data_IF_791375066588
#
_entry.id   IF_791375066588
#
_cell.length_a   1.000
_cell.length_b   1.000
_cell.length_c   1.000
_cell.angle_alpha   90.00
_cell.angle_beta   90.00
_cell.angle_gamma   90.00
#
_symmetry.space_group_name_H-M   'P 1'
#
loop_
_entity.id
_entity.type
_entity.pdbx_description
1 polymer ?
#
# COMPACT_ATOMS: atom_id res chain seq x y z
N UNK A 1 -15.07 -81.00 8.20
CA UNK A 1 -14.33 -80.03 7.35
C UNK A 1 -13.39 -78.86 7.50
N UNK A 2 -12.06 -79.29 7.69
CA UNK A 2 -10.73 -78.07 7.36
C UNK A 2 -10.93 -77.55 8.67
N UNK A 3 -10.00 -77.45 9.71
CA UNK A 3 -8.18 -77.71 10.01
C UNK A 3 -7.87 -75.77 9.55
N UNK A 4 -6.91 -75.74 10.47
CA UNK A 4 -6.42 -75.68 11.41
C UNK A 4 -5.59 -73.93 12.01
N UNK A 5 -5.25 -74.24 13.36
CA UNK A 5 -4.37 -73.28 14.16
C UNK A 5 -3.17 -73.20 13.49
N UNK A 6 -2.86 -72.12 13.78
CA UNK A 6 -1.45 -71.45 14.90
C UNK A 6 -0.76 -70.07 15.17
N UNK A 7 0.28 -70.28 16.09
CA UNK A 7 0.45 -68.96 16.66
C UNK A 7 2.21 -68.67 16.24
N UNK A 8 2.51 -67.75 17.07
CA UNK A 8 2.74 -66.30 16.69
C UNK A 8 4.73 -66.56 16.71
N UNK A 9 5.66 -65.70 16.40
CA UNK A 9 6.43 -65.12 17.40
C UNK A 9 8.03 -64.34 16.39
N UNK A 10 8.67 -63.46 17.14
CA UNK A 10 10.05 -62.62 16.58
C UNK A 10 10.50 -62.33 15.66
N UNK A 11 11.03 -61.13 15.51
CA UNK A 11 11.99 -60.36 15.16
C UNK A 11 13.00 -61.21 14.53
N UNK A 12 14.50 -60.55 13.24
CA UNK A 12 15.22 -59.66 13.96
C UNK A 12 15.28 -58.63 12.75
N UNK A 13 16.13 -57.85 13.45
CA UNK A 13 17.85 -57.21 13.33
C UNK A 13 18.04 -56.24 12.25
N UNK A 14 18.65 -55.12 12.44
CA UNK A 14 19.47 -53.83 11.57
C UNK A 14 20.12 -54.48 10.37
N UNK A 15 20.47 -53.97 9.61
CA UNK A 15 21.71 -52.89 9.26
C UNK A 15 21.52 -52.39 7.49
N UNK A 16 22.29 -51.40 7.66
CA UNK A 16 22.87 -50.68 6.80
C UNK A 16 22.42 -49.95 5.69
N UNK A 17 22.17 -48.49 5.39
CA UNK A 17 22.23 -47.98 4.30
C UNK A 17 23.33 -47.23 4.10
N UNK A 18 24.32 -47.75 2.57
CA UNK A 18 25.19 -46.77 2.27
C UNK A 18 25.22 -45.59 1.28
N UNK A 19 26.15 -44.79 1.70
CA UNK A 19 26.44 -43.51 1.08
C UNK A 19 26.51 -43.68 -0.42
N UNK A 20 25.45 -43.31 -1.30
CA UNK A 20 26.34 -43.00 -2.72
C UNK A 20 26.83 -41.20 -2.63
N UNK A 21 28.22 -41.57 -3.71
CA UNK A 21 28.62 -40.01 -3.97
C UNK A 21 27.81 -39.07 -5.12
N UNK A 22 27.69 -38.04 -4.83
CA UNK A 22 27.33 -36.51 -5.93
C UNK A 22 28.31 -36.66 -6.98
N UNK A 23 28.14 -36.83 -8.35
CA UNK A 23 28.83 -36.97 -9.37
C UNK A 23 28.63 -35.41 -10.04
N UNK A 24 29.17 -34.52 -10.63
CA UNK A 24 29.10 -33.45 -10.74
C UNK A 24 28.37 -32.81 -12.24
N UNK A 25 27.31 -32.14 -12.13
CA UNK A 25 26.76 -31.39 -13.26
C UNK A 25 27.46 -30.63 -14.13
N UNK A 26 28.25 -30.94 -15.79
CA UNK A 26 29.27 -29.89 -16.36
C UNK A 26 28.38 -28.55 -16.61
N UNK A 27 28.78 -27.31 -16.34
CA UNK A 27 28.47 -26.10 -16.84
C UNK A 27 28.64 -25.75 -18.43
N UNK A 28 27.29 -25.65 -19.20
CA UNK A 28 27.17 -25.17 -20.59
C UNK A 28 27.05 -23.72 -20.95
N UNK A 29 28.08 -23.00 -21.38
CA UNK A 29 27.58 -21.32 -21.20
C UNK A 29 26.78 -21.60 -21.75
N UNK A 30 25.66 -20.38 -22.17
CA UNK A 30 24.40 -20.24 -23.09
C UNK A 30 25.42 -18.96 -23.89
N UNK A 31 25.52 -18.88 -25.17
CA UNK A 31 25.77 -18.15 -25.97
C UNK A 31 24.40 -17.88 -26.66
N UNK A 32 24.07 -16.33 -26.55
CA UNK A 32 23.11 -15.48 -27.26
C UNK A 32 22.68 -16.30 -29.05
N UNK A 33 21.49 -16.89 -28.92
CA UNK A 33 20.75 -17.26 -30.34
C UNK A 33 20.29 -15.58 -31.04
N UNK A 34 20.97 -14.99 -31.71
CA UNK A 34 20.28 -14.10 -32.82
C UNK A 34 19.55 -14.85 -33.66
N UNK A 35 17.99 -14.48 -33.66
CA UNK A 35 16.74 -14.62 -34.69
C UNK A 35 16.89 -13.79 -35.77
N UNK A 36 17.17 -13.63 -36.86
CA UNK A 36 16.87 -12.54 -37.64
C UNK A 36 15.70 -13.65 -38.56
N UNK A 37 14.58 -12.33 -39.46
CA UNK A 37 13.78 -12.64 -39.97
C UNK A 37 12.33 -13.26 -39.64
N UNK A 38 11.65 -12.91 -39.10
CA UNK A 38 9.92 -13.55 -38.29
C UNK A 38 9.13 -12.18 -39.02
N UNK A 39 9.33 -12.36 -40.26
CA UNK A 39 8.31 -12.05 -41.07
C UNK A 39 6.57 -11.98 -40.73
N UNK A 40 6.26 -10.90 -39.79
CA UNK A 40 4.74 -11.08 -39.19
C UNK A 40 4.08 -10.71 -40.72
N UNK A 41 2.82 -11.77 -40.46
CA UNK A 41 1.89 -11.71 -41.49
C UNK A 41 1.00 -10.70 -40.85
N UNK A 42 0.53 -9.41 -40.76
CA UNK A 42 0.01 -8.46 -40.04
C UNK A 42 -1.77 -9.00 -40.96
N UNK A 43 -2.56 -8.91 -39.78
CA UNK A 43 -3.82 -9.36 -40.04
C UNK A 43 -4.20 -7.53 -40.97
N UNK A 44 -5.48 -7.97 -41.72
CA UNK A 44 -5.77 -6.66 -42.48
C UNK A 44 -6.40 -5.43 -41.54
N UNK A 45 -6.46 -5.85 -40.13
CA UNK A 45 -6.58 -4.36 -39.42
C UNK A 45 -5.76 -3.86 -39.14
N UNK A 46 -4.42 -4.21 -39.07
CA UNK A 46 -3.43 -4.31 -38.90
C UNK A 46 -2.24 -3.41 -39.51
N UNK A 47 -2.90 -3.92 -40.56
CA UNK A 47 -2.08 -3.26 -42.17
C UNK A 47 -2.62 -1.95 -42.71
N UNK A 48 -3.89 -2.00 -42.22
CA UNK A 48 -4.62 -0.27 -42.75
C UNK A 48 -4.30 0.64 -41.64
N UNK A 49 -4.09 0.27 -40.30
CA UNK A 49 -3.26 1.43 -39.00
C UNK A 49 -1.58 1.64 -39.84
N UNK A 50 -1.37 0.87 -40.05
CA UNK A 50 0.42 0.88 -40.64
C UNK A 50 0.17 2.15 -42.23
N UNK A 51 -0.61 1.93 -42.94
CA UNK A 51 -0.79 2.22 -44.16
C UNK A 51 -0.62 3.93 -43.70
N UNK A 52 -2.01 4.46 -42.81
CA UNK A 52 -2.50 5.49 -42.08
C UNK A 52 -1.50 6.24 -41.20
N UNK A 53 -0.21 5.32 -40.94
CA UNK A 53 0.96 6.17 -40.03
C UNK A 53 1.88 6.75 -41.40
N UNK A 54 1.95 5.96 -41.83
CA UNK A 54 3.18 6.32 -42.83
C UNK A 54 3.07 8.19 -43.45
N UNK A 55 2.16 8.39 -43.78
CA UNK A 55 1.42 10.16 -44.51
C UNK A 55 1.59 10.86 -43.70
N UNK A 56 2.24 11.58 -42.41
CA UNK A 56 1.84 12.47 -41.92
C UNK A 56 3.19 12.66 -40.34
N UNK A 57 3.88 13.28 -40.84
CA UNK A 57 4.80 13.98 -39.90
C UNK A 57 5.21 15.27 -40.06
N UNK A 58 5.12 16.61 -39.12
CA UNK A 58 6.72 16.69 -38.88
C UNK A 58 6.70 17.25 -37.03
N UNK A 59 7.62 18.13 -36.27
CA UNK A 59 8.35 17.63 -35.09
C UNK A 59 8.47 18.05 -34.13
N UNK A 60 8.80 18.02 -32.79
CA UNK A 60 8.58 18.71 -31.45
C UNK A 60 9.97 19.53 -31.52
N UNK A 61 9.67 20.68 -30.20
CA UNK A 61 10.63 21.52 -30.04
C UNK A 61 9.67 21.95 -28.20
N UNK A 62 10.55 22.41 -27.29
CA UNK A 62 11.85 22.50 -26.54
C UNK A 62 11.71 23.58 -25.37
N UNK A 63 12.34 23.06 -24.35
CA UNK A 63 12.28 23.18 -22.71
C UNK A 63 13.53 24.46 -22.47
N UNK A 64 12.70 25.30 -21.24
CA UNK A 64 13.71 26.19 -20.63
C UNK A 64 12.85 27.33 -19.70
N UNK A 65 13.41 27.79 -18.50
CA UNK A 65 14.66 27.41 -17.48
C UNK A 65 14.34 28.13 -16.02
N UNK A 66 15.75 28.38 -15.38
CA UNK A 66 15.75 28.38 -13.55
C UNK A 66 16.46 29.72 -13.27
N UNK A 67 16.31 30.36 -12.15
CA UNK A 67 17.12 31.25 -11.45
C UNK A 67 16.71 32.76 -10.76
N UNK A 68 17.85 33.17 -9.95
CA UNK A 68 17.73 33.24 -8.77
C UNK A 68 17.93 34.60 -7.70
N UNK A 69 17.93 34.44 -6.06
CA UNK A 69 18.59 34.81 -4.97
C UNK A 69 19.01 36.58 -4.76
N UNK A 70 19.15 37.19 -3.70
CA UNK A 70 19.64 38.12 -3.19
C UNK A 70 20.10 38.27 -1.79
N UNK A 71 20.92 38.05 -0.96
CA UNK A 71 21.18 38.58 0.62
C UNK A 71 21.59 40.18 0.60
N UNK A 72 21.34 40.81 1.97
CA UNK A 72 22.24 41.88 2.24
C UNK A 72 22.36 42.35 3.57
N UNK A 73 23.82 42.49 4.32
CA UNK A 73 23.87 42.49 5.57
C UNK A 73 24.47 44.05 6.12
N UNK A 74 23.93 44.53 7.02
CA UNK A 74 25.51 45.49 8.09
C UNK A 74 24.70 45.56 9.35
N UNK A 75 25.87 45.96 10.10
CA UNK A 75 26.08 45.63 11.38
C UNK A 75 26.60 46.84 12.20
N UNK A 76 26.77 46.80 13.46
CA UNK A 76 27.48 48.22 14.35
C UNK A 76 26.62 48.47 15.52
N UNK A 77 27.27 49.02 16.82
CA UNK A 77 27.60 48.41 17.90
C UNK A 77 27.32 48.33 19.21
N UNK A 78 28.70 48.33 20.09
CA UNK A 78 27.85 48.55 21.71
C UNK A 78 27.75 49.50 22.54
N UNK A 79 28.02 49.13 23.38
CA UNK A 79 28.86 49.75 25.02
C UNK A 79 28.09 48.96 26.06
N UNK A 80 29.63 48.70 26.73
CA UNK A 80 29.88 48.49 28.46
C UNK A 80 29.65 49.98 28.57
N UNK A 81 29.19 49.68 29.93
CA UNK A 81 29.91 50.63 31.49
C UNK A 81 29.38 50.44 32.67
N UNK A 82 29.85 49.78 33.37
CA UNK A 82 29.46 49.71 35.04
C UNK A 82 29.75 50.89 35.73
N UNK A 83 29.62 51.62 37.02
CA UNK A 83 30.36 51.05 38.00
C UNK A 83 29.72 51.03 39.06
N UNK A 84 30.49 50.21 40.19
CA UNK A 84 30.00 49.94 41.40
C UNK A 84 30.41 51.37 42.63
N UNK A 85 29.33 50.91 43.82
CA UNK A 85 30.00 51.21 44.72
C UNK A 85 28.35 51.03 45.84
N UNK A 86 28.65 50.19 46.62
CA UNK A 86 28.40 50.57 48.60
C UNK A 86 27.03 51.04 49.03
N UNK A 87 25.82 50.07 49.33
CA UNK A 87 25.66 50.22 50.86
C UNK A 87 25.22 49.04 51.63
N UNK A 88 25.47 48.94 53.06
CA UNK A 88 25.64 47.48 53.52
C UNK A 88 23.80 47.47 53.91
N UNK A 89 23.37 46.37 54.02
CA UNK A 89 22.31 45.87 54.55
C UNK A 89 22.36 44.15 54.91
N UNK A 90 22.72 43.66 56.17
CA UNK A 90 22.72 42.61 56.42
C UNK A 90 21.07 41.86 55.76
N UNK A 91 21.56 41.46 55.45
CA UNK A 91 19.95 39.90 55.24
C UNK A 91 20.57 38.99 54.80
N UNK A 92 20.83 37.75 55.61
CA UNK A 92 21.39 36.72 55.75
C UNK A 92 20.03 35.70 54.45
N UNK A 93 21.22 35.08 53.46
CA UNK A 93 20.44 34.35 52.73
C UNK A 93 20.43 33.18 53.29
N UNK A 94 19.28 32.86 54.22
CA UNK A 94 19.06 31.59 54.32
C UNK A 94 18.66 30.71 53.24
N UNK A 95 19.68 29.86 52.69
CA UNK A 95 19.45 28.67 51.97
C UNK A 95 18.14 28.58 52.35
N UNK A 96 17.33 28.40 51.04
CA UNK A 96 15.84 27.55 51.85
C UNK A 96 15.78 26.07 50.46
N UNK A 97 16.44 25.38 51.62
CA UNK A 97 16.60 24.21 51.47
C UNK A 97 14.47 23.87 51.34
N UNK A 98 14.46 23.34 50.75
CA UNK A 98 12.90 23.22 50.86
C UNK A 98 12.45 22.03 51.77
N UNK A 99 11.52 22.86 53.01
CA UNK A 99 11.33 21.66 54.19
C UNK A 99 11.00 20.49 53.69
N UNK A 100 11.21 19.33 53.74
CA UNK A 100 10.37 18.05 53.60
C UNK A 100 9.21 18.19 53.95
N UNK A 101 8.98 19.06 55.13
CA UNK A 101 7.28 18.96 55.50
C UNK A 101 6.14 19.48 54.15
N UNK A 102 7.20 20.39 53.74
CA UNK A 102 6.30 21.29 52.77
C UNK A 102 6.02 20.52 51.05
N UNK A 103 6.96 19.81 51.21
CA UNK A 103 7.27 18.70 49.57
C UNK A 103 5.89 17.72 50.03
N UNK A 104 5.82 16.80 50.95
CA UNK A 104 5.19 15.83 51.34
C UNK A 104 4.25 16.31 51.46
N UNK A 105 3.85 17.64 51.91
CA UNK A 105 2.09 17.95 52.33
C UNK A 105 1.95 18.53 50.75
N UNK A 106 2.46 19.02 49.62
CA UNK A 106 1.90 19.53 48.66
C UNK A 106 2.20 18.24 47.62
N UNK A 107 2.89 17.34 47.56
CA UNK A 107 2.87 16.15 46.69
C UNK A 107 1.57 15.05 47.19
N UNK A 108 1.32 15.48 47.95
CA UNK A 108 0.18 14.35 48.83
C UNK A 108 -1.45 15.15 48.47
N UNK A 109 -1.56 16.47 48.40
CA UNK A 109 -2.62 16.76 47.77
C UNK A 109 -2.65 16.74 46.70
N UNK A 110 -1.47 16.80 45.44
CA UNK A 110 -1.36 17.06 44.03
C UNK A 110 -1.73 15.55 43.81
N UNK A 111 -1.57 14.45 44.15
CA UNK A 111 -1.70 13.19 44.72
C UNK A 111 -3.17 12.17 44.84
N UNK A 112 -4.02 13.36 45.51
CA UNK A 112 -5.64 13.27 45.34
C UNK A 112 -6.32 14.42 44.86
N UNK A 113 -5.55 14.73 44.38
CA UNK A 113 -6.04 15.92 42.58
C UNK A 113 -6.47 14.49 41.55
N UNK A 114 -5.00 13.74 41.32
CA UNK A 114 -4.81 12.87 40.19
C UNK A 114 -5.49 11.66 40.60
N UNK A 115 -6.35 11.44 41.97
CA UNK A 115 -7.42 10.06 41.79
C UNK A 115 -6.19 8.93 42.14
N UNK A 116 -5.29 8.92 42.82
CA UNK A 116 -4.41 7.98 43.28
C UNK A 116 -5.36 7.00 44.30
N UNK A 117 -5.09 5.89 44.03
CA UNK A 117 -5.90 4.81 45.06
C UNK A 117 -5.53 4.85 46.59
N UNK A 118 -6.33 4.72 47.12
CA UNK A 118 -5.13 4.70 48.97
C UNK A 118 -4.07 4.31 48.85
N UNK A 119 -3.68 2.98 48.13
CA UNK A 119 -2.29 1.87 48.48
C UNK A 119 -1.00 2.85 47.47
N UNK A 120 -1.75 3.60 46.84
CA UNK A 120 -0.87 4.15 46.23
C UNK A 120 -0.53 5.38 46.42
N UNK A 121 -1.65 5.92 47.49
CA UNK A 121 -0.70 7.06 48.24
C UNK A 121 -0.23 6.67 49.42
N UNK A 122 -0.18 5.60 49.97
CA UNK A 122 0.47 5.06 51.26
C UNK A 122 1.54 4.69 50.68
N UNK A 123 2.20 4.26 49.26
CA UNK A 123 2.96 3.72 49.11
C UNK A 123 4.42 5.13 48.85
N UNK A 124 3.56 6.15 48.10
CA UNK A 124 3.75 7.97 47.65
C UNK A 124 4.36 8.26 49.28
N UNK A 125 3.73 8.43 50.18
CA UNK A 125 4.06 8.91 51.49
C UNK A 125 5.57 7.57 51.95
N UNK A 126 5.20 6.63 51.97
CA UNK A 126 6.07 6.13 52.36
C UNK A 126 7.41 5.93 51.31
N UNK A 127 7.61 6.29 50.37
CA UNK A 127 8.48 6.90 49.22
C UNK A 127 9.09 8.36 49.97
N UNK A 128 8.74 9.29 50.05
CA UNK A 128 8.59 10.59 50.93
C UNK A 128 9.61 10.49 51.99
N UNK A 129 9.36 9.59 52.63
CA UNK A 129 10.37 9.13 54.02
C UNK A 129 11.47 8.29 54.10
N UNK A 130 11.27 7.87 52.79
CA UNK A 130 12.83 7.29 52.10
C UNK A 130 14.33 8.05 52.44
N UNK A 131 15.39 7.54 52.64
CA UNK A 131 16.29 8.04 52.14
C UNK A 131 16.85 8.08 50.69
N UNK A 132 17.54 9.05 49.92
CA UNK A 132 17.61 9.44 48.82
C UNK A 132 18.30 7.90 48.10
N UNK A 133 18.70 7.23 48.25
CA UNK A 133 19.82 6.21 47.71
C UNK A 133 18.34 4.94 48.33
N UNK A 134 17.79 4.90 49.21
CA UNK A 134 16.24 3.77 49.17
C UNK A 134 15.63 4.82 48.05
N UNK A 135 14.97 5.67 47.93
CA UNK A 135 14.10 6.09 46.55
C UNK A 135 15.23 5.90 45.51
N UNK A 136 15.97 5.80 45.35
CA UNK A 136 16.77 5.58 43.89
C UNK A 136 16.78 4.06 43.62
N UNK A 137 16.80 3.40 44.42
CA UNK A 137 16.35 1.84 44.67
C UNK A 137 15.12 0.99 44.43
N UNK A 138 13.73 2.04 44.77
CA UNK A 138 13.37 1.44 45.27
C UNK A 138 12.38 2.16 43.27
N UNK A 139 12.66 3.15 42.75
CA UNK A 139 12.86 3.22 41.32
C UNK A 139 12.81 3.03 40.30
N UNK A 140 14.49 1.90 40.42
CA UNK A 140 15.19 1.05 40.10
C UNK A 140 14.10 -0.37 40.16
N UNK A 141 13.77 -0.56 40.94
CA UNK A 141 12.78 -1.43 41.58
C UNK A 141 11.55 -1.45 40.87
N UNK A 142 10.73 -0.39 40.55
CA UNK A 142 9.74 0.13 40.05
C UNK A 142 9.60 -0.34 38.77
N UNK A 143 10.52 0.24 37.95
CA UNK A 143 11.34 0.27 36.07
C UNK A 143 11.42 -1.77 36.08
N UNK A 144 11.92 -2.62 36.67
CA UNK A 144 12.12 -3.65 37.10
C UNK A 144 10.81 -4.26 36.78
N UNK A 145 9.70 -3.76 37.39
CA UNK A 145 8.82 -4.38 37.52
C UNK A 145 7.47 -3.95 36.62
N UNK A 146 7.82 -2.84 36.01
CA UNK A 146 7.41 -2.23 34.72
C UNK A 146 7.68 -2.82 33.47
N UNK A 147 9.14 -3.16 33.21
CA UNK A 147 9.29 -4.27 32.23
C UNK A 147 9.10 -5.58 32.55
N UNK A 148 8.62 -6.48 33.77
CA UNK A 148 7.96 -7.56 33.77
C UNK A 148 6.45 -7.21 33.35
N UNK A 149 5.77 -6.40 33.39
CA UNK A 149 4.78 -6.00 33.31
C UNK A 149 4.54 -6.17 31.66
N UNK A 150 5.42 -5.07 30.87
CA UNK A 150 5.59 -5.21 29.55
C UNK A 150 6.28 -6.33 29.17
N UNK A 151 6.35 -7.45 29.45
CA UNK A 151 6.80 -8.54 29.03
C UNK A 151 6.03 -9.83 29.07
N UNK A 152 4.81 -9.19 30.43
CA UNK A 152 3.63 -10.33 30.48
C UNK A 152 2.59 -9.87 29.55
N UNK A 153 2.20 -8.59 29.34
CA UNK A 153 1.15 -7.94 28.09
C UNK A 153 1.51 -8.43 26.97
N UNK A 154 3.28 -8.51 26.43
CA UNK A 154 3.74 -8.86 24.99
C UNK A 154 3.46 -10.60 24.96
N UNK A 155 3.57 -10.99 26.32
CA UNK A 155 3.19 -12.99 26.14
C UNK A 155 2.14 -12.96 25.86
N UNK A 156 0.85 -12.24 26.57
CA UNK A 156 -0.40 -12.51 26.27
C UNK A 156 -0.61 -11.64 25.29
N UNK A 157 -0.09 -11.06 24.26
CA UNK A 157 -0.59 -10.44 23.24
C UNK A 157 -1.81 -11.64 21.75
N UNK A 158 -2.35 -11.44 21.34
CA UNK A 158 -3.43 -12.45 20.80
C UNK A 158 -2.16 -12.19 19.34
N UNK A 159 -2.62 -13.40 18.50
CA UNK A 159 -1.98 -13.02 17.23
C UNK A 159 -2.12 -12.35 16.45
N UNK A 160 -1.67 -11.11 15.60
CA UNK A 160 -2.02 -9.99 14.94
C UNK A 160 -3.13 -10.44 14.03
N UNK A 161 -3.89 -9.61 13.67
CA UNK A 161 -5.31 -10.05 12.50
C UNK A 161 -5.27 -8.59 12.18
N UNK A 162 -5.58 -8.41 10.40
CA UNK A 162 -5.99 -7.64 9.99
C UNK A 162 -6.96 -6.80 10.46
N UNK A 163 -7.45 -5.72 10.93
CA UNK A 163 -7.85 -4.80 11.30
C UNK A 163 -9.65 -4.31 10.37
N UNK A 164 -10.76 -4.59 10.85
CA UNK A 164 -11.93 -4.84 10.13
C UNK A 164 -11.74 -2.92 9.55
N UNK A 165 -11.40 -2.07 10.24
CA UNK A 165 -11.06 -0.54 9.18
C UNK A 165 -9.89 -0.97 8.30
N UNK A 166 -8.46 -1.40 8.47
CA UNK A 166 -7.48 -1.72 7.43
C UNK A 166 -8.47 -2.50 6.19
N UNK A 167 -9.19 -3.65 6.70
CA UNK A 167 -9.83 -4.33 5.30
C UNK A 167 -10.92 -3.24 4.36
N UNK A 168 -11.72 -2.44 5.03
CA UNK A 168 -12.32 -1.52 4.76
C UNK A 168 -11.30 -0.47 3.67
N UNK A 169 -10.74 -0.41 3.97
CA UNK A 169 -9.39 0.69 2.80
C UNK A 169 -9.01 -0.25 2.22
N UNK A 170 -8.15 -1.43 2.52
CA UNK A 170 -7.84 -2.52 1.43
C UNK A 170 -8.92 -2.56 0.37
N UNK A 171 -10.14 -2.52 0.59
CA UNK A 171 -11.09 -2.76 -0.40
C UNK A 171 -11.18 -1.54 -1.36
N UNK A 172 -11.35 -0.54 -0.68
CA UNK A 172 -11.58 0.73 -1.43
C UNK A 172 -10.47 0.99 -2.08
N UNK A 173 -9.26 0.86 -2.10
CA UNK A 173 -8.00 1.21 -2.47
C UNK A 173 -7.84 0.14 -3.53
N UNK A 174 -8.69 -1.04 -3.54
CA UNK A 174 -8.62 -2.19 -4.32
C UNK A 174 -9.47 -1.67 -6.23
N UNK A 175 -10.70 -1.58 -5.65
CA UNK A 175 -11.38 -0.52 -6.44
C UNK A 175 -10.80 0.84 -7.37
N UNK A 176 -10.49 1.05 -6.41
CA UNK A 176 -9.68 2.53 -6.79
C UNK A 176 -8.40 2.24 -8.05
N UNK A 177 -7.34 1.69 -7.59
CA UNK A 177 -6.33 1.21 -8.20
C UNK A 177 -6.95 0.34 -9.25
N UNK A 178 -7.94 -0.62 -9.20
CA UNK A 178 -8.26 -1.31 -10.60
C UNK A 178 -8.83 -0.32 -11.63
N UNK A 179 -9.83 0.89 -11.08
CA UNK A 179 -9.89 1.85 -11.77
C UNK A 179 -9.01 2.70 -12.61
N UNK A 180 -8.25 2.89 -12.09
CA UNK A 180 -7.07 3.97 -12.10
C UNK A 180 -6.60 3.77 -13.82
N UNK A 181 -6.51 4.44 -14.76
CA UNK A 181 -6.08 4.77 -16.03
C UNK A 181 -4.79 4.59 -15.97
N UNK A 182 -4.13 4.54 -15.26
CA UNK A 182 -2.41 4.43 -15.21
C UNK A 182 -2.17 2.84 -14.83
N UNK A 183 -3.09 2.79 -14.44
CA UNK A 183 -2.66 0.79 -14.61
C UNK A 183 -2.14 -0.01 -15.60
N UNK A 184 -0.66 -0.48 -15.40
CA UNK A 184 -0.45 -1.32 -16.58
C UNK A 184 -0.76 -2.43 -16.82
N UNK A 185 -1.43 -2.95 -15.44
CA UNK A 185 -2.03 -5.07 -15.63
C UNK A 185 -2.91 -4.74 -14.47
N UNK A 186 -4.26 -5.18 -14.78
CA UNK A 186 -5.10 -5.80 -13.51
C UNK A 186 -4.61 -7.24 -13.05
N UNK A 187 -3.55 -8.09 -13.40
CA UNK A 187 -3.38 -9.03 -12.42
C UNK A 187 -1.89 -9.17 -12.46
N UNK A 188 -1.25 -9.85 -11.69
CA UNK A 188 0.03 -10.17 -10.75
C UNK A 188 -0.35 -9.41 -9.84
N UNK A 189 1.04 -9.00 -9.61
CA UNK A 189 2.00 -8.09 -8.55
C UNK A 189 1.82 -6.58 -8.47
N UNK A 190 2.53 -6.16 -10.06
CA UNK A 190 1.46 -4.74 -10.26
C UNK A 190 0.23 -3.99 -9.59
N UNK A 191 -1.19 -4.54 -9.73
CA UNK A 191 -2.18 -4.22 -8.62
C UNK A 191 -1.63 -4.37 -7.04
N UNK A 192 -1.08 -5.43 -6.66
CA UNK A 192 -0.82 -5.50 -5.60
C UNK A 192 0.17 -4.71 -4.74
N UNK A 193 1.05 -4.55 -5.06
CA UNK A 193 2.08 -3.41 -5.21
C UNK A 193 1.73 -1.82 -5.34
N UNK A 194 1.11 -1.38 -5.79
CA UNK A 194 0.41 -0.47 -5.79
C UNK A 194 -0.27 -0.32 -4.74
N UNK A 195 -1.54 -0.88 -4.10
CA UNK A 195 -2.28 -0.73 -3.11
C UNK A 195 -1.12 -0.89 -1.86
N UNK A 196 -0.29 -1.95 -1.73
CA UNK A 196 1.04 -2.17 -0.58
C UNK A 196 1.36 -0.93 -0.46
N UNK A 197 2.20 -0.30 -1.54
CA UNK A 197 2.71 1.30 -1.33
C UNK A 197 2.14 2.31 -0.84
N UNK A 198 0.38 2.31 -1.34
CA UNK A 198 -0.52 3.23 -0.05
C UNK A 198 -0.71 2.84 1.31
N UNK A 199 -0.83 1.58 1.14
CA UNK A 199 -0.84 1.41 2.75
C UNK A 199 0.34 1.80 3.29
N UNK A 200 1.57 1.27 2.93
CA UNK A 200 2.68 1.54 3.43
C UNK A 200 2.91 3.40 3.49
N UNK A 201 2.20 4.29 2.92
CA UNK A 201 2.24 5.85 2.67
C UNK A 201 1.44 5.94 3.81
N UNK A 202 0.08 5.79 3.94
CA UNK A 202 -0.75 6.28 4.69
C UNK A 202 -0.85 6.02 5.62
N UNK A 203 -0.30 4.40 6.53
CA UNK A 203 0.15 3.64 7.39
C UNK A 203 -1.20 3.13 8.40
N UNK A 204 -2.47 4.08 8.23
CA UNK A 204 -3.69 3.55 8.42
C UNK A 204 -3.65 2.76 9.75
N UNK A 205 -4.12 2.09 10.18
CA UNK A 205 -4.07 1.00 11.36
C UNK A 205 -2.82 -0.08 11.47
N UNK A 206 -1.97 0.29 10.35
CA UNK A 206 -0.89 -0.90 10.53
C UNK A 206 0.32 -0.80 11.52
N UNK A 207 0.37 -2.09 12.33
CA UNK A 207 2.04 -1.78 13.81
C UNK A 207 2.96 -1.58 13.14
N UNK A 208 3.88 -0.61 13.50
CA UNK A 208 5.24 0.07 13.34
C UNK A 208 5.66 -1.35 12.96
N UNK A 209 6.78 -0.81 11.94
CA UNK A 209 7.81 -2.03 11.37
C UNK A 209 7.17 -3.47 10.86
N UNK A 210 5.70 -3.65 11.00
CA UNK A 210 4.67 -4.31 10.40
C UNK A 210 5.97 -5.47 9.25
N UNK A 211 6.00 -4.57 8.61
CA UNK A 211 6.78 -4.95 6.97
C UNK A 211 7.76 -5.38 7.46
N UNK A 212 8.65 -5.66 8.49
CA UNK A 212 9.78 -6.79 8.81
C UNK A 212 9.21 -8.01 9.42
N UNK A 213 7.90 -8.00 9.74
CA UNK A 213 7.74 -9.10 10.66
C UNK A 213 6.92 -10.06 8.68
N UNK A 214 7.43 -11.13 8.40
CA UNK A 214 7.11 -11.82 7.30
C UNK A 214 6.10 -12.06 7.11
N UNK A 215 5.76 -13.01 8.88
CA UNK A 215 4.42 -13.78 9.16
C UNK A 215 2.92 -12.55 9.11
N UNK A 216 3.37 -11.40 10.37
CA UNK A 216 2.00 -10.94 10.01
C UNK A 216 1.80 -9.97 8.62
N UNK A 217 3.31 -9.24 7.80
CA UNK A 217 3.62 -9.02 6.77
C UNK A 217 2.13 -9.87 5.94
N UNK A 218 2.85 -10.94 5.60
CA UNK A 218 1.71 -12.24 4.59
C UNK A 218 0.04 -11.90 4.95
N UNK A 219 -0.25 -11.99 5.89
CA UNK A 219 -1.61 -11.72 6.36
C UNK A 219 -2.03 -10.07 5.45
N UNK A 220 -1.82 -9.29 5.72
CA UNK A 220 -1.71 -7.94 5.12
C UNK A 220 -1.91 -8.29 3.12
N UNK A 221 -1.06 -8.51 2.69
CA UNK A 221 -0.77 -9.11 1.66
C UNK A 221 -1.21 -10.13 0.90
N UNK A 222 -2.38 -11.61 1.56
CA UNK A 222 -3.02 -12.13 1.76
C UNK A 222 -4.77 -11.23 1.07
N UNK A 223 -4.66 -10.25 2.53
CA UNK A 223 -6.35 -9.68 2.33
C UNK A 223 -6.06 -8.58 1.05
N UNK A 224 -5.03 -8.07 0.66
CA UNK A 224 -4.86 -7.28 -0.58
C UNK A 224 -5.46 -7.92 -1.89
N UNK A 225 -4.60 -9.11 -1.74
CA UNK A 225 -4.88 -10.40 -2.83
C UNK A 225 -6.14 -10.55 -3.25
N UNK A 226 -6.95 -11.16 -1.64
CA UNK A 226 -8.20 -11.52 -1.89
C UNK A 226 -9.33 -10.46 -2.12
N UNK A 227 -9.38 -8.99 -2.19
CA UNK A 227 -9.65 -8.09 -2.49
C UNK A 227 -9.29 -7.71 -3.93
N UNK A 228 -8.32 -7.64 -4.36
CA UNK A 228 -8.02 -7.72 -5.94
C UNK A 228 -9.21 -8.79 -6.88
N UNK A 229 -9.23 -10.20 -6.14
CA UNK A 229 -9.56 -11.40 -6.48
C UNK A 229 -11.36 -11.14 -6.83
N UNK A 230 -11.79 -10.31 -5.66
CA UNK A 230 -13.36 -10.42 -5.79
C UNK A 230 -13.56 -9.22 -6.19
N UNK A 231 -12.40 -8.06 -6.10
CA UNK A 231 -13.45 -6.69 -7.09
C UNK A 231 -13.17 -7.24 -8.82
N UNK A 232 -12.19 -7.97 -9.10
CA UNK A 232 -12.20 -8.52 -10.60
C UNK A 232 -13.47 -9.45 -10.96
N UNK A 233 -13.43 -10.35 -9.99
CA UNK A 233 -14.96 -10.77 -10.10
C UNK A 233 -15.93 -10.31 -10.31
N UNK A 234 -16.28 -9.06 -9.14
CA UNK A 234 -17.82 -8.20 -9.19
C UNK A 234 -17.43 -7.62 -10.59
N UNK A 235 -16.42 -7.34 -11.38
CA UNK A 235 -16.08 -6.36 -12.56
C UNK A 235 -16.31 -7.31 -14.06
N UNK A 236 -15.86 -8.33 -13.65
CA UNK A 236 -15.92 -9.05 -15.24
C UNK A 236 -17.91 -9.96 -14.63
N UNK A 237 -18.03 -9.85 -13.62
CA UNK A 237 -19.87 -10.08 -13.40
C UNK A 237 -20.65 -8.88 -14.15
N UNK A 238 -20.28 -7.78 -13.68
CA UNK A 238 -20.89 -6.89 -14.48
C UNK A 238 -20.94 -6.48 -15.88
N UNK A 239 -19.44 -6.72 -16.29
CA UNK A 239 -19.26 -6.34 -17.79
C UNK A 239 -19.88 -7.43 -18.75
N UNK A 240 -20.25 -9.06 -18.04
CA UNK A 240 -20.38 -9.62 -18.30
C UNK A 240 -22.01 -9.34 -18.76
N UNK A 241 -22.88 -9.04 -17.75
CA UNK A 241 -24.54 -8.75 -17.07
C UNK A 241 -24.73 -7.66 -18.57
N UNK A 242 -23.76 -6.47 -18.46
CA UNK A 242 -24.41 -5.25 -19.36
C UNK A 242 -23.97 -5.77 -20.74
N UNK A 243 -23.57 -6.60 -20.85
CA UNK A 243 -23.37 -7.14 -22.95
C UNK A 243 -24.85 -7.83 -22.68
N UNK A 244 -25.47 -8.42 -21.65
CA UNK A 244 -26.90 -9.17 -21.87
C UNK A 244 -27.76 -8.35 -21.93
N UNK A 245 -27.67 -7.18 -21.21
CA UNK A 245 -28.28 -6.16 -20.86
C UNK A 245 -28.52 -4.88 -22.40
N UNK A 246 -27.84 -5.24 -23.25
CA UNK A 246 -27.46 -3.73 -24.20
C UNK A 246 -27.07 -2.98 -23.10
N UNK A 247 -26.40 -2.40 -22.19
CA UNK A 247 -26.26 -1.25 -20.94
C UNK A 247 -25.12 -0.34 -21.59
N UNK A 248 -25.51 0.62 -21.93
CA UNK A 248 -24.11 2.09 -22.56
C UNK A 248 -23.09 1.74 -21.18
N UNK A 249 -22.04 1.93 -21.83
CA UNK A 249 -20.58 2.13 -21.06
C UNK A 249 -20.69 2.87 -19.90
N UNK A 250 -21.70 4.23 -19.66
CA UNK A 250 -21.51 5.11 -18.93
C UNK A 250 -22.18 4.89 -17.92
N UNK A 251 -23.58 4.15 -17.76
CA UNK A 251 -24.36 3.30 -16.89
C UNK A 251 -23.37 2.26 -16.47
N UNK A 252 -22.60 1.59 -17.75
CA UNK A 252 -21.96 0.16 -16.70
C UNK A 252 -20.90 0.97 -16.03
N UNK A 253 -19.92 1.79 -16.27
CA UNK A 253 -19.07 2.94 -15.73
C UNK A 253 -19.46 2.86 -13.90
N UNK A 254 -21.05 4.05 -13.70
CA UNK A 254 -21.43 3.91 -12.86
C UNK A 254 -21.79 3.05 -11.66
N UNK A 255 -22.65 2.08 -12.11
CA UNK A 255 -22.29 0.82 -11.65
C UNK A 255 -21.02 0.06 -11.15
N UNK A 256 -20.01 -0.02 -11.68
CA UNK A 256 -18.73 -0.06 -11.29
C UNK A 256 -18.36 0.78 -10.35
N UNK A 257 -18.43 1.81 -10.42
CA UNK A 257 -17.80 2.69 -9.39
C UNK A 257 -18.74 3.21 -8.19
N UNK A 258 -20.33 2.33 -8.19
CA UNK A 258 -21.50 2.65 -7.28
C UNK A 258 -20.89 1.95 -5.58
N UNK A 259 -20.84 2.83 -4.94
CA UNK A 259 -20.23 2.72 -3.35
C UNK A 259 -18.54 3.29 -3.30
N UNK A 260 -18.26 3.41 -4.23
CA UNK A 260 -17.09 4.20 -4.13
C UNK A 260 -16.87 5.75 -4.22
N UNK A 261 -15.85 6.48 -4.11
CA UNK A 261 -15.55 7.67 -4.26
C UNK A 261 -15.39 7.82 -5.73
N UNK A 262 -14.94 7.18 -6.46
CA UNK A 262 -14.51 7.57 -8.06
C UNK A 262 -15.55 7.90 -8.79
N UNK A 263 -15.49 8.44 -9.50
CA UNK A 263 -16.50 9.27 -10.44
C UNK A 263 -15.93 8.43 -12.54
N UNK A 264 -17.25 8.25 -12.71
CA UNK A 264 -17.02 7.51 -14.23
C UNK A 264 -17.01 8.86 -15.24
N UNK A 265 -15.33 8.81 -15.39
CA UNK A 265 -14.63 9.36 -16.48
C UNK A 265 -14.46 9.12 -18.03
N UNK A 266 -14.94 9.51 -19.10
CA UNK A 266 -14.53 9.26 -20.44
C UNK A 266 -13.41 8.75 -20.30
N UNK A 267 -11.93 8.82 -19.66
CA UNK A 267 -11.29 7.37 -19.45
C UNK A 267 -11.11 5.99 -19.26
N UNK A 268 -12.03 6.09 -17.74
CA UNK A 268 -12.49 5.26 -17.30
C UNK A 268 -13.35 4.26 -18.05
N UNK A 269 -14.32 5.08 -19.07
CA UNK A 269 -15.55 4.63 -19.91
C UNK A 269 -14.85 3.83 -20.87
N UNK A 270 -13.53 3.99 -21.47
CA UNK A 270 -12.29 3.43 -22.48
C UNK A 270 -12.25 2.01 -21.89
N UNK A 271 -11.41 2.27 -21.08
CA UNK A 271 -11.35 1.34 -20.19
C UNK A 271 -11.81 0.35 -19.91
N UNK A 272 -13.13 0.68 -19.44
CA UNK A 272 -14.39 -0.34 -19.49
C UNK A 272 -14.97 -1.06 -20.76
N UNK A 273 -15.09 -0.22 -21.79
CA UNK A 273 -15.01 -0.47 -23.45
C UNK A 273 -14.12 -1.73 -23.43
N UNK A 274 -13.01 -1.28 -23.39
CA UNK A 274 -11.95 -2.48 -23.98
C UNK A 274 -12.07 -4.13 -22.58
N UNK A 275 -12.39 -3.69 -21.41
CA UNK A 275 -12.74 -4.93 -20.71
C UNK A 275 -14.19 -5.44 -21.55
N UNK A 276 -15.20 -5.12 -22.16
CA UNK A 276 -16.18 -5.44 -22.93
C UNK A 276 -15.62 -6.10 -23.74
N UNK A 277 -15.37 -5.47 -24.63
CA UNK A 277 -14.16 -5.97 -25.72
C UNK A 277 -13.90 -6.97 -25.60
N UNK A 278 -13.00 -7.39 -25.10
CA UNK A 278 -12.15 -8.78 -24.92
C UNK A 278 -13.23 -9.81 -24.11
N UNK A 279 -14.02 -9.26 -23.50
CA UNK A 279 -15.32 -10.12 -22.56
C UNK A 279 -16.26 -11.09 -24.04
N UNK A 280 -16.37 -10.20 -24.82
CA UNK A 280 -17.07 -10.58 -25.99
C UNK A 280 -15.89 -11.52 -26.83
N UNK A 281 -14.56 -11.23 -27.14
CA UNK A 281 -13.62 -12.17 -27.89
C UNK A 281 -13.37 -13.38 -27.18
N UNK A 282 -13.63 -13.56 -25.92
CA UNK A 282 -13.34 -14.71 -25.18
C UNK A 282 -14.27 -15.20 -24.64
N UNK A 283 -15.57 -14.53 -24.29
CA UNK A 283 -16.86 -14.73 -23.94
C UNK A 283 -16.39 -15.22 -22.36
N UNK A 284 -15.64 -14.61 -21.74
CA UNK A 284 -15.66 -14.49 -20.48
C UNK A 284 -14.75 -15.33 -20.14
N UNK A 285 -13.68 -16.25 -20.88
CA UNK A 285 -13.14 -17.51 -20.12
C UNK A 285 -12.03 -17.29 -18.98
N UNK A 286 -11.22 -18.20 -18.40
CA UNK A 286 -10.49 -18.28 -17.18
C UNK A 286 -8.99 -17.10 -17.74
N UNK A 287 -8.67 -16.86 -19.03
CA UNK A 287 -8.15 -16.17 -19.71
C UNK A 287 -8.39 -14.63 -19.89
N UNK A 288 -9.48 -14.07 -19.84
CA UNK A 288 -10.13 -12.80 -19.93
C UNK A 288 -9.19 -11.70 -19.16
N UNK A 289 -8.87 -11.96 -17.79
CA UNK A 289 -7.83 -10.78 -17.44
C UNK A 289 -6.23 -10.74 -18.05
N UNK A 290 -5.82 -12.18 -18.51
CA UNK A 290 -4.77 -11.92 -19.02
C UNK A 290 -4.54 -11.48 -20.67
N UNK A 291 -5.90 -11.50 -20.95
CA UNK A 291 -5.89 -10.87 -22.39
C UNK A 291 -6.23 -9.66 -22.20
N UNK A 292 -7.04 -8.80 -21.61
CA UNK A 292 -7.07 -7.64 -20.87
C UNK A 292 -5.46 -6.67 -20.93
N UNK A 293 -5.12 -7.18 -20.19
CA UNK A 293 -3.19 -6.86 -19.94
C UNK A 293 -2.67 -6.88 -20.91
N UNK A 294 -2.83 -7.92 -22.21
CA UNK A 294 -1.70 -8.30 -23.43
C UNK A 294 -2.62 -6.98 -24.07
N UNK A 295 -3.74 -6.86 -24.13
CA UNK A 295 -3.98 -5.70 -25.21
C UNK A 295 -3.46 -3.98 -24.38
N UNK A 296 -3.55 -4.24 -23.18
CA UNK A 296 -3.01 -2.87 -22.76
C UNK A 296 -1.29 -2.82 -22.86
N UNK A 297 -0.92 -3.55 -23.27
CA UNK A 297 0.90 -4.35 -23.36
C UNK A 297 0.82 -3.66 -24.64
N UNK A 298 -0.35 -4.27 -25.66
CA UNK A 298 0.29 -3.72 -26.99
C UNK A 298 -0.46 -2.47 -27.30
N UNK A 299 -1.05 -1.73 -26.23
CA UNK A 299 -1.42 -0.26 -27.04
C UNK A 299 -0.25 0.56 -26.25
N UNK A 300 0.42 0.32 -25.20
CA UNK A 300 1.78 0.84 -24.85
C UNK A 300 2.88 0.60 -25.75
N UNK A 301 3.04 -0.74 -26.22
CA UNK A 301 4.00 -0.67 -27.47
C UNK A 301 4.09 0.15 -28.83
N UNK A 302 2.26 -0.01 -29.39
CA UNK A 302 1.85 0.85 -30.36
C UNK A 302 2.01 2.51 -29.91
N UNK A 303 1.80 2.67 -28.78
CA UNK A 303 1.79 4.13 -28.71
C UNK A 303 3.90 4.89 -28.42
N UNK A 304 4.39 3.73 -27.77
CA UNK A 304 5.62 3.80 -27.25
C UNK A 304 5.79 5.20 -26.48
N UNK A 305 6.57 6.34 -26.34
CA UNK A 305 6.20 7.53 -25.64
C UNK A 305 5.18 8.53 -25.78
N UNK A 306 4.01 8.35 -26.98
CA UNK A 306 3.84 8.97 -27.04
C UNK A 306 1.59 9.25 -26.36
N UNK A 307 1.95 9.62 -25.27
CA UNK A 307 0.75 9.42 -25.05
C UNK A 307 -0.83 9.52 -25.38
N UNK A 308 -0.62 10.82 -26.28
CA UNK A 308 -1.36 11.31 -27.01
C UNK A 308 -2.38 10.28 -28.29
N UNK A 309 -1.01 8.92 -28.83
CA UNK A 309 -1.52 7.79 -29.32
C UNK A 309 -2.03 7.01 -28.67
N UNK A 310 -2.13 6.66 -27.59
CA UNK A 310 -2.84 5.94 -25.81
C UNK A 310 -4.00 6.10 -26.12
N UNK A 311 -3.93 7.49 -26.43
CA UNK A 311 -5.33 7.93 -26.13
C UNK A 311 -6.25 7.75 -27.38
N UNK A 312 -5.66 8.19 -28.73
CA UNK A 312 -6.57 7.73 -29.80
C UNK A 312 -6.67 6.42 -29.64
N UNK A 313 -6.00 5.37 -29.33
CA UNK A 313 -6.40 3.80 -29.27
C UNK A 313 -7.71 3.81 -28.69
N UNK A 314 -7.54 4.14 -27.51
CA UNK A 314 -8.71 4.10 -26.62
C UNK A 314 -10.00 4.59 -26.69
N UNK A 315 -9.58 5.86 -27.63
CA UNK A 315 -10.92 6.62 -27.91
C UNK A 315 -11.44 5.84 -29.07
N UNK A 316 -11.07 5.50 -29.93
CA UNK A 316 -11.56 4.58 -31.12
C UNK A 316 -11.86 2.98 -30.47
N UNK A 317 -11.49 2.31 -29.66
CA UNK A 317 -12.08 1.27 -28.87
C UNK A 317 -13.26 1.60 -28.39
N UNK A 318 -13.66 2.88 -27.75
CA UNK A 318 -14.32 3.92 -26.91
C UNK A 318 -15.89 3.98 -27.48
N UNK A 319 -15.51 4.80 -28.89
CA UNK A 319 -16.74 4.63 -30.16
C UNK A 319 -17.03 3.31 -30.76
N UNK A 320 -15.96 2.29 -31.11
CA UNK A 320 -16.75 1.20 -31.32
C UNK A 320 -17.99 1.04 -30.12
N UNK A 321 -17.81 1.05 -28.80
CA UNK A 321 -18.49 0.40 -27.69
C UNK A 321 -19.88 1.48 -27.82
N UNK A 322 -19.49 2.16 -27.76
CA UNK A 322 -20.89 3.32 -27.97
C UNK A 322 -21.48 2.92 -29.50
N UNK A 323 -21.02 2.83 -30.46
CA UNK A 323 -21.75 2.42 -31.75
C UNK A 323 -22.51 0.97 -31.78
N UNK A 324 -22.05 0.13 -30.88
CA UNK A 324 -22.62 -0.96 -30.46
C UNK A 324 -23.61 -1.14 -29.19
N UNK A 325 -23.30 -0.59 -28.36
CA UNK A 325 -24.31 -0.71 -26.70
C UNK A 325 -24.94 0.39 -26.81
N UNK A 326 -24.77 1.36 -27.54
CA UNK A 326 -24.97 3.17 -27.51
C UNK A 326 -26.52 3.70 -28.00
N UNK A 327 -26.43 2.59 -29.39
CA UNK A 327 -27.55 3.05 -30.50
C UNK A 327 -29.06 3.49 -30.05
N UNK A 328 -28.94 4.87 -30.08
CA UNK A 328 -30.65 4.97 -29.36
C UNK A 328 -30.78 6.09 -28.35
N UNK A 329 -29.11 5.94 -27.46
CA UNK A 329 -29.25 6.95 -26.35
C UNK A 329 -28.47 7.71 -26.46
N UNK A 330 -28.66 8.93 -26.98
CA UNK A 330 -28.06 10.43 -26.30
C UNK A 330 -27.79 10.46 -25.21
N UNK A 331 -26.63 9.89 -24.61
CA UNK A 331 -26.00 10.23 -23.71
C UNK A 331 -24.35 10.93 -23.28
N UNK A 332 -24.23 12.13 -22.51
CA UNK A 332 -23.02 12.55 -23.06
C UNK A 332 -21.76 12.10 -21.59
N UNK A 333 -20.65 11.71 -21.83
CA UNK A 333 -19.58 11.60 -20.75
C UNK A 333 -19.34 12.92 -20.29
N UNK A 334 -19.51 13.47 -19.26
CA UNK A 334 -18.57 14.83 -18.77
C UNK A 334 -17.04 14.40 -18.75
N UNK A 335 -16.80 15.15 -19.55
CA UNK A 335 -14.87 15.40 -19.22
C UNK A 335 -15.04 15.95 -17.55
N UNK A 336 -15.34 15.03 -16.72
CA UNK A 336 -14.90 15.35 -15.22
C UNK A 336 -13.37 15.23 -14.88
N UNK A 337 -12.65 15.87 -14.53
CA UNK A 337 -11.51 15.57 -13.69
C UNK A 337 -11.46 14.30 -12.43
N UNK A 338 -10.56 13.48 -12.38
CA UNK A 338 -10.66 12.69 -11.28
C UNK A 338 -10.78 13.36 -9.94
N UNK A 339 -11.93 12.40 -8.93
CA UNK A 339 -11.82 13.33 -7.31
C UNK A 339 -10.34 13.37 -6.45
N UNK A 340 -10.49 14.50 -5.93
CA UNK A 340 -8.88 14.29 -5.23
C UNK A 340 -8.35 12.75 -4.65
N UNK A 341 -9.23 11.97 -4.15
CA UNK A 341 -8.91 10.82 -3.56
C UNK A 341 -8.63 9.62 -5.19
N UNK A 342 -9.05 9.67 -5.93
CA UNK A 342 -8.50 8.96 -7.00
C UNK A 342 -7.54 9.69 -8.00
N UNK A 343 -7.03 10.77 -7.87
CA UNK A 343 -5.93 11.83 -8.10
C UNK A 343 -4.98 11.14 -7.33
N UNK A 344 -4.69 10.68 -5.93
CA UNK A 344 -3.84 10.35 -4.81
C UNK A 344 -3.63 8.83 -5.55
N UNK A 345 -4.51 8.07 -5.84
CA UNK A 345 -4.00 6.87 -6.49
C UNK A 345 -3.53 6.75 -6.96
N UNK A 346 -4.11 7.85 -8.45
CA UNK A 346 -3.44 7.82 -9.93
C UNK A 346 -1.83 8.09 -9.74
N UNK A 347 -1.23 9.21 -8.79
CA UNK A 347 -0.25 9.23 -9.00
C UNK A 347 0.48 8.34 -7.77
N UNK A 348 0.49 7.51 -7.47
CA UNK A 348 0.95 6.29 -6.64
C UNK A 348 1.15 5.42 -7.52
N UNK A 349 0.26 5.33 -8.55
CA UNK A 349 -0.24 4.40 -9.47
C UNK A 349 0.64 4.94 -10.31
N UNK A 350 0.80 5.74 -11.12
CA UNK A 350 2.37 6.81 -12.01
C UNK A 350 3.59 6.90 -11.44
N UNK A 351 3.80 6.53 -9.80
CA UNK A 351 5.34 6.34 -9.39
C UNK A 351 5.60 7.65 -9.23
N UNK A 352 4.37 9.28 -9.20
CA UNK A 352 5.01 10.38 -8.50
C UNK A 352 5.22 10.81 -6.82
#
# INVERSE_FOLDING_TARGET
>A
MTSTSNTPAGAPDASTAQSQPSQPVPTSQRRPLQREGAVYILSPAEQALADAMLRSSPPPEQVLGKRPHEEDDEEDPGRDTEPDEGTSTSAQAQSLVPSLGNITGTTLRYATYKKLRAEQRDELEAFLQESALGRQAKLFVCLLSVENKIDTFRSAAPPYQVSDGLKTNINNYSVAVLLSVNISAYKGDIPRNHILNILKRYRFDMPPGIEHDYANWEKITTAVSYSLTQTRARVKKLVRDSIVQDTNVFALAQVIVHGTPCRPTVQLCSRVALMRAVHQECKGSEKYWNLIDQRLALVRRLAGTDAGKASKIFRAILKTDRETYGVGEDYVIADLVADDWQQRVDDVVSGI
#
